data_IF_177583734454
#
_entry.id   IF_177583734454
#
_cell.length_a   1.000
_cell.length_b   1.000
_cell.length_c   1.000
_cell.angle_alpha   90.00
_cell.angle_beta   90.00
_cell.angle_gamma   90.00
#
_symmetry.space_group_name_H-M   'P 1'
#
loop_
_entity.id
_entity.type
_entity.pdbx_description
1 polymer ?
#
# COMPACT_ATOMS: atom_id res chain seq x y z
N UNK A 1 -9.53 12.29 -11.03
CA UNK A 1 -10.78 11.58 -11.28
C UNK A 1 -10.58 10.53 -10.21
N UNK A 2 -10.93 10.51 -9.12
CA UNK A 2 -10.91 8.96 -7.96
C UNK A 2 -11.78 7.82 -8.84
N UNK A 3 -10.74 6.85 -8.67
CA UNK A 3 -11.52 5.53 -9.53
C UNK A 3 -10.96 4.18 -8.37
N UNK A 4 -11.50 3.34 -8.35
CA UNK A 4 -11.48 1.97 -7.74
C UNK A 4 -11.57 0.76 -8.23
N UNK A 5 -11.53 -0.49 -7.65
CA UNK A 5 -11.96 -1.57 -7.85
C UNK A 5 -12.88 -2.62 -7.61
N UNK A 6 -14.06 -3.20 -8.07
CA UNK A 6 -14.34 -3.93 -7.04
C UNK A 6 -14.96 -5.39 -7.74
N UNK A 7 -15.15 -6.52 -6.44
CA UNK A 7 -15.48 -7.56 -7.30
C UNK A 7 -17.08 -7.35 -7.10
N UNK A 8 -18.01 -7.75 -8.11
CA UNK A 8 -19.34 -7.72 -8.17
C UNK A 8 -20.17 -8.48 -9.10
N UNK A 9 -20.78 -9.27 -8.34
CA UNK A 9 -21.54 -10.50 -9.16
C UNK A 9 -20.48 -11.74 -10.06
N UNK A 10 -19.64 -11.99 -9.33
CA UNK A 10 -18.92 -13.14 -9.88
C UNK A 10 -17.63 -12.13 -11.07
N UNK A 11 -18.08 -10.73 -11.10
CA UNK A 11 -17.09 -10.24 -11.90
C UNK A 11 -16.25 -9.17 -11.39
N UNK A 12 -14.83 -8.39 -12.33
CA UNK A 12 -14.14 -7.55 -11.60
C UNK A 12 -15.00 -6.23 -12.38
N UNK A 13 -14.98 -5.01 -11.47
CA UNK A 13 -15.63 -3.86 -12.21
C UNK A 13 -14.39 -2.64 -11.61
N UNK A 14 -13.98 -1.72 -12.58
CA UNK A 14 -13.45 -0.56 -12.59
C UNK A 14 -14.97 0.23 -11.44
N UNK A 15 -14.65 1.25 -10.33
CA UNK A 15 -15.71 1.47 -9.72
C UNK A 15 -15.21 3.16 -9.68
N UNK A 16 -16.17 3.95 -9.10
CA UNK A 16 -16.76 5.57 -8.92
C UNK A 16 -17.42 5.49 -8.02
N UNK A 17 -16.72 6.98 -7.36
CA UNK A 17 -17.85 7.34 -6.14
C UNK A 17 -19.00 8.01 -6.99
N UNK A 18 -20.01 7.49 -6.15
CA UNK A 18 -21.24 8.04 -6.57
C UNK A 18 -22.17 8.39 -5.09
N UNK A 19 -22.95 8.90 -4.93
CA UNK A 19 -23.76 9.41 -3.95
C UNK A 19 -24.33 8.85 -2.97
N UNK A 20 -25.12 7.78 -4.16
CA UNK A 20 -25.64 6.50 -3.22
C UNK A 20 -24.89 5.70 -3.71
N UNK A 21 -23.54 5.26 -3.29
CA UNK A 21 -22.92 4.13 -2.88
C UNK A 21 -21.75 4.60 -4.09
N UNK A 22 -20.92 3.36 -5.23
CA UNK A 22 -20.26 3.06 -5.67
C UNK A 22 -21.23 3.19 -7.22
N UNK A 23 -20.57 3.42 -8.45
CA UNK A 23 -21.00 3.45 -9.61
C UNK A 23 -19.69 2.59 -10.14
N UNK A 24 -20.55 1.78 -10.77
CA UNK A 24 -19.44 0.65 -11.78
C UNK A 24 -19.39 1.75 -13.18
N UNK A 25 -18.34 0.81 -14.23
CA UNK A 25 -17.95 1.33 -15.24
C UNK A 25 -19.28 1.41 -16.01
N UNK A 26 -20.18 0.20 -16.40
CA UNK A 26 -21.22 0.20 -17.06
C UNK A 26 -22.20 0.91 -16.31
N UNK A 27 -22.48 1.69 -15.89
CA UNK A 27 -23.35 2.71 -15.57
C UNK A 27 -24.44 2.53 -14.14
N UNK A 28 -24.38 0.99 -13.54
CA UNK A 28 -24.64 0.57 -12.51
C UNK A 28 -24.50 1.30 -10.93
N UNK A 29 -25.29 1.54 -10.49
CA UNK A 29 -24.90 2.16 -9.12
C UNK A 29 -25.54 0.76 -8.26
N UNK A 30 -24.28 0.61 -7.43
CA UNK A 30 -24.66 -0.50 -5.98
C UNK A 30 -24.04 -0.02 -4.39
N UNK A 31 -24.66 -0.25 -3.84
CA UNK A 31 -24.21 0.36 -2.37
C UNK A 31 -23.09 -0.68 -2.05
N UNK A 32 -22.51 0.04 -1.54
CA UNK A 32 -21.36 -0.50 -0.77
C UNK A 32 -21.31 -1.31 -0.36
N UNK A 33 -22.32 -2.35 0.47
CA UNK A 33 -22.12 -3.27 0.98
C UNK A 33 -22.90 -3.86 -0.03
N UNK A 34 -22.96 -4.04 -1.07
CA UNK A 34 -23.13 -5.27 -1.99
C UNK A 34 -22.08 -5.77 -3.14
N UNK A 35 -20.96 -4.56 -2.74
CA UNK A 35 -19.51 -5.26 -3.28
C UNK A 35 -18.45 -5.69 -2.67
N UNK A 36 -17.49 -6.36 -2.93
CA UNK A 36 -16.20 -6.17 -2.43
C UNK A 36 -14.83 -5.06 -2.80
N UNK A 37 -14.42 -4.53 -2.39
CA UNK A 37 -13.83 -3.70 -2.30
C UNK A 37 -12.26 -4.46 -2.53
N UNK A 38 -11.22 -4.41 -3.62
CA UNK A 38 -10.34 -4.95 -4.51
C UNK A 38 -9.41 -3.31 -4.10
N UNK A 39 -8.04 -3.64 -4.16
CA UNK A 39 -6.54 -3.21 -4.90
C UNK A 39 -7.37 -2.23 -6.07
N UNK A 40 -6.98 -0.64 -5.62
CA UNK A 40 -7.81 -0.03 -6.46
C UNK A 40 -7.04 -0.02 -8.12
N UNK A 41 -6.33 -0.79 -8.18
CA UNK A 41 -5.05 -1.13 -9.48
C UNK A 41 -4.84 -2.72 -9.19
N UNK A 42 -4.58 -3.19 -10.51
CA UNK A 42 -3.71 -4.36 -10.83
C UNK A 42 -2.64 -4.63 -9.87
N UNK A 43 -1.97 -5.17 -8.64
CA UNK A 43 -1.02 -4.92 -8.40
C UNK A 43 0.19 -5.83 -8.77
N UNK A 44 1.14 -5.14 -9.23
CA UNK A 44 2.53 -5.72 -9.69
C UNK A 44 3.99 -5.69 -8.38
N UNK A 45 4.99 -5.01 -8.70
CA UNK A 45 5.81 -4.98 -7.99
C UNK A 45 5.41 -3.89 -6.72
N UNK A 46 5.68 -3.97 -5.24
CA UNK A 46 5.34 -2.82 -4.28
C UNK A 46 6.87 -2.58 -3.88
N UNK A 47 7.45 -1.07 -4.02
CA UNK A 47 8.39 -1.03 -3.63
C UNK A 47 8.00 0.01 -2.49
N UNK A 48 8.60 -0.37 -1.35
CA UNK A 48 8.57 0.50 0.01
C UNK A 48 9.39 1.35 -0.25
N UNK A 49 9.39 2.60 1.17
CA UNK A 49 10.55 3.61 1.50
C UNK A 49 10.59 3.52 3.26
N UNK A 50 11.66 2.62 3.61
CA UNK A 50 11.61 2.92 4.97
C UNK A 50 12.43 4.22 5.48
N UNK A 51 11.68 4.82 6.35
CA UNK A 51 12.15 6.01 7.09
C UNK A 51 11.95 7.40 6.40
N UNK A 52 11.63 7.23 5.28
CA UNK A 52 10.98 8.13 4.44
C UNK A 52 10.08 9.62 4.93
N UNK A 53 9.94 9.69 6.11
CA UNK A 53 8.64 10.48 6.65
C UNK A 53 9.72 11.40 8.00
N UNK A 54 10.44 12.09 7.72
CA UNK A 54 11.44 12.97 8.97
C UNK A 54 10.75 12.86 10.31
N UNK A 55 9.79 13.13 10.35
CA UNK A 55 9.19 12.94 11.56
C UNK A 55 9.81 11.46 12.28
N UNK A 56 8.76 10.53 11.65
CA UNK A 56 8.65 9.11 11.90
C UNK A 56 10.46 9.15 11.80
N UNK A 57 11.57 8.84 11.05
CA UNK A 57 12.81 9.05 11.35
C UNK A 57 13.16 9.40 12.72
N UNK A 58 13.00 10.67 13.08
CA UNK A 58 13.47 11.47 14.52
C UNK A 58 12.89 10.43 15.42
N UNK A 59 11.82 10.14 15.56
CA UNK A 59 10.43 9.47 16.35
C UNK A 59 11.79 8.22 17.24
N UNK A 60 12.07 7.63 16.10
CA UNK A 60 13.22 6.49 16.09
C UNK A 60 14.25 6.15 16.31
N UNK A 61 15.09 7.95 16.16
CA UNK A 61 16.37 8.26 16.49
C UNK A 61 17.47 7.71 15.68
N UNK A 62 16.63 7.50 14.41
CA UNK A 62 17.32 7.43 12.85
C UNK A 62 17.78 8.77 12.29
N UNK A 63 19.51 8.59 12.14
CA UNK A 63 20.04 9.50 11.14
C UNK A 63 19.08 9.86 10.13
N UNK A 64 19.45 10.80 9.04
CA UNK A 64 19.16 10.69 7.88
C UNK A 64 19.53 10.19 6.77
N UNK A 65 19.21 9.10 6.40
CA UNK A 65 20.18 8.36 5.20
C UNK A 65 20.16 9.17 3.87
N UNK A 66 21.43 8.69 3.81
CA UNK A 66 21.79 9.11 2.40
C UNK A 66 21.06 8.83 1.40
N UNK A 67 20.90 7.45 1.21
CA UNK A 67 20.23 6.98 0.51
C UNK A 67 18.84 5.90 0.84
N UNK A 68 18.07 5.96 -0.16
CA UNK A 68 16.52 5.51 0.05
C UNK A 68 16.78 4.23 0.86
N UNK A 69 16.34 3.46 1.58
CA UNK A 69 15.80 2.32 2.23
C UNK A 69 14.30 1.97 1.95
N UNK A 70 14.92 0.63 0.69
CA UNK A 70 14.11 0.44 -0.58
C UNK A 70 13.77 -1.07 0.35
N UNK A 71 12.30 -1.27 0.27
CA UNK A 71 12.16 -2.87 0.68
C UNK A 71 10.82 -3.54 -0.25
N UNK A 72 10.74 -4.89 -0.24
CA UNK A 72 9.81 -5.16 -1.21
C UNK A 72 8.45 -5.89 -0.52
N UNK A 73 7.54 -5.63 -1.30
CA UNK A 73 6.00 -5.88 -0.63
C UNK A 73 5.58 -6.64 -2.38
N UNK A 74 5.37 -7.86 -1.87
CA UNK A 74 4.34 -8.88 -2.83
C UNK A 74 3.11 -8.51 -3.15
N UNK A 75 2.57 -8.86 -4.36
CA UNK A 75 1.06 -8.96 -4.19
C UNK A 75 0.36 -9.25 -3.46
N UNK A 76 0.68 -10.71 -2.84
CA UNK A 76 -0.27 -11.28 -2.11
C UNK A 76 -0.59 -10.41 -0.71
N UNK A 77 0.25 -9.66 -0.24
CA UNK A 77 0.43 -8.81 0.98
C UNK A 77 -0.81 -7.51 1.06
N UNK A 78 -1.38 -7.64 0.00
CA UNK A 78 -2.27 -6.04 -0.38
C UNK A 78 -3.37 -7.02 -0.37
N UNK A 79 -4.31 -5.96 0.65
CA UNK A 79 -5.88 -6.52 0.77
C UNK A 79 -6.64 -4.74 0.12
N UNK A 80 -8.08 -5.14 -0.13
CA UNK A 80 -8.86 -3.70 -0.78
C UNK A 80 -9.46 -2.97 0.45
N UNK A 81 -10.00 -2.05 -0.21
CA UNK A 81 -10.63 -0.75 1.11
C UNK A 81 -11.51 -1.58 1.59
N UNK A 82 -11.48 -1.13 3.10
CA UNK A 82 -12.23 -1.42 4.23
C UNK A 82 -12.11 -3.17 3.90
N UNK A 83 -11.18 -3.47 3.88
CA UNK A 83 -10.72 -4.80 4.32
C UNK A 83 -9.80 -5.01 5.53
N UNK A 84 -10.46 -5.82 6.24
CA UNK A 84 -10.16 -6.78 7.65
C UNK A 84 -8.84 -7.18 7.56
N UNK A 85 -7.61 -6.90 8.30
CA UNK A 85 -6.54 -7.51 8.57
C UNK A 85 -6.92 -7.75 10.24
N UNK A 86 -6.10 -9.16 10.51
CA UNK A 86 -5.98 -9.34 11.91
C UNK A 86 -4.84 -9.43 12.22
N UNK A 87 -4.39 -9.14 14.00
CA UNK A 87 -3.39 -9.23 14.59
C UNK A 87 -3.33 -10.38 14.71
N UNK A 88 -1.49 -11.06 14.67
CA UNK A 88 -1.85 -12.73 14.82
C UNK A 88 -1.78 -12.81 16.40
N UNK A 89 -2.22 -14.04 17.57
CA UNK A 89 -2.45 -13.73 18.63
C UNK A 89 -0.83 -13.68 19.62
N UNK A 90 -0.35 -14.26 19.16
CA UNK A 90 1.24 -13.84 19.89
C UNK A 90 2.07 -12.49 19.49
N UNK A 91 0.90 -11.78 18.99
CA UNK A 91 1.74 -10.47 18.29
C UNK A 91 1.04 -9.43 19.73
N UNK A 92 2.02 -8.75 20.54
CA UNK A 92 1.65 -8.15 21.13
C UNK A 92 1.59 -6.67 20.90
N UNK A 93 2.26 -5.79 19.56
CA UNK A 93 2.70 -4.59 19.13
C UNK A 93 2.27 -4.71 17.44
N UNK A 94 1.28 -4.54 16.90
CA UNK A 94 0.85 -4.03 15.25
C UNK A 94 0.84 -2.93 15.05
N UNK A 95 1.71 -1.79 14.40
CA UNK A 95 1.61 -0.99 14.03
C UNK A 95 1.01 -0.59 12.38
N UNK A 96 0.24 0.28 12.12
CA UNK A 96 -0.36 0.95 11.44
C UNK A 96 0.22 2.23 10.95
N UNK A 97 0.41 2.31 9.50
CA UNK A 97 1.02 3.49 9.08
C UNK A 97 0.99 3.96 8.06
N UNK A 98 0.56 5.51 7.79
CA UNK A 98 -0.24 5.79 6.68
C UNK A 98 0.44 6.49 6.03
N UNK A 99 0.52 5.86 4.35
CA UNK A 99 1.37 6.33 3.35
C UNK A 99 1.13 6.49 2.21
N UNK A 100 1.77 7.48 1.55
CA UNK A 100 1.19 8.12 0.20
C UNK A 100 1.63 6.62 -1.02
N UNK A 101 1.21 5.99 -1.25
CA UNK A 101 1.44 5.26 -2.69
C UNK A 101 1.74 5.45 -3.61
N UNK A 102 2.71 5.99 -4.62
CA UNK A 102 3.13 6.28 -5.91
C UNK A 102 3.03 5.44 -7.20
N UNK A 103 1.64 5.67 -7.92
CA UNK A 103 1.56 4.42 -9.13
C UNK A 103 2.28 4.98 -10.32
N UNK A 104 3.41 3.75 -10.55
CA UNK A 104 3.98 4.31 -11.62
C UNK A 104 2.88 3.46 -13.04
N UNK A 105 2.90 4.28 -13.93
CA UNK A 105 1.67 3.64 -15.03
C UNK A 105 2.98 3.47 -16.05
N UNK A 106 4.02 4.20 -16.46
CA UNK A 106 4.94 4.15 -17.67
C UNK A 106 6.09 3.13 -17.17
N UNK A 107 6.96 2.31 -17.68
CA UNK A 107 8.05 1.73 -17.33
C UNK A 107 8.99 2.95 -17.73
N UNK A 108 9.89 2.87 -16.00
CA UNK A 108 10.76 4.25 -15.76
C UNK A 108 12.04 3.04 -15.75
N UNK A 109 13.19 3.79 -16.72
CA UNK A 109 14.48 3.22 -16.59
C UNK A 109 15.39 3.99 -17.03
N UNK A 110 16.53 4.31 -15.83
CA UNK A 110 17.17 5.63 -16.55
C UNK A 110 16.73 6.63 -16.47
N UNK A 111 15.75 6.83 -15.81
CA UNK A 111 14.68 8.34 -15.95
C UNK A 111 15.60 9.24 -14.76
N UNK A 112 15.54 10.73 -16.28
CA UNK A 112 15.84 11.60 -15.08
C UNK A 112 14.63 12.25 -13.92
N UNK A 113 15.46 13.27 -12.75
CA UNK A 113 14.34 13.66 -11.80
C UNK A 113 13.45 14.70 -12.78
N UNK A 114 14.15 15.57 -13.60
CA UNK A 114 12.82 16.35 -14.59
C UNK A 114 11.68 15.52 -15.41
N UNK A 115 12.16 14.60 -15.49
CA UNK A 115 11.41 13.70 -16.36
C UNK A 115 10.90 12.21 -15.58
N UNK A 116 10.54 12.11 -14.39
CA UNK A 116 10.21 11.05 -13.45
C UNK A 116 8.77 11.34 -13.36
N UNK A 117 8.14 12.60 -13.01
CA UNK A 117 6.57 13.00 -13.03
C UNK A 117 5.94 12.28 -14.19
N UNK A 118 6.52 12.05 -15.32
CA UNK A 118 6.26 11.76 -16.52
C UNK A 118 5.79 10.55 -16.18
N UNK A 119 6.51 9.69 -15.71
CA UNK A 119 6.14 8.25 -15.28
C UNK A 119 4.86 7.77 -14.68
N UNK A 120 4.45 8.85 -13.76
CA UNK A 120 3.51 8.41 -12.81
C UNK A 120 2.26 8.52 -13.16
N UNK A 121 1.08 7.60 -12.77
CA UNK A 121 -0.23 7.45 -12.91
C UNK A 121 -1.32 8.31 -11.98
N UNK A 122 -0.81 7.95 -10.84
CA UNK A 122 -1.46 8.70 -9.91
C UNK A 122 -1.36 8.24 -8.18
N UNK A 123 -1.72 8.50 -7.54
CA UNK A 123 -1.39 8.25 -6.00
C UNK A 123 -2.51 7.55 -5.52
N UNK A 124 -2.30 7.17 -4.20
CA UNK A 124 -3.62 6.66 -3.43
C UNK A 124 -3.18 6.64 -2.01
N UNK A 125 -3.71 6.55 -0.85
CA UNK A 125 -3.28 6.63 0.57
C UNK A 125 -3.19 4.92 0.47
N UNK A 126 -2.22 3.87 1.33
CA UNK A 126 -1.80 2.81 1.59
C UNK A 126 -1.70 3.00 3.23
N UNK A 127 -1.90 2.08 3.39
CA UNK A 127 -1.66 1.83 5.38
C UNK A 127 -0.80 0.31 5.06
N UNK A 128 0.49 0.57 5.48
CA UNK A 128 1.68 -0.07 5.67
C UNK A 128 1.59 -1.07 7.24
N UNK A 129 1.12 -1.95 7.35
CA UNK A 129 0.89 -2.62 8.96
C UNK A 129 2.25 -3.00 8.92
N UNK A 130 3.11 -3.37 10.03
CA UNK A 130 4.44 -4.27 10.74
C UNK A 130 4.06 -4.50 12.25
N UNK A 131 4.49 -5.64 12.10
CA UNK A 131 4.56 -6.16 13.27
C UNK A 131 6.06 -5.96 14.15
N UNK A 132 5.90 -5.32 14.72
CA UNK A 132 6.97 -4.36 15.56
C UNK A 132 7.88 -5.38 16.76
N UNK A 133 6.81 -6.36 16.49
CA UNK A 133 7.65 -7.74 17.81
C UNK A 133 8.94 -8.33 17.60
N UNK A 134 8.31 -8.56 16.06
CA UNK A 134 9.44 -9.11 15.24
C UNK A 134 10.73 -8.36 14.69
N UNK A 135 10.50 -6.85 14.39
CA UNK A 135 12.01 -6.32 14.56
C UNK A 135 13.08 -6.20 15.22
N UNK A 136 12.64 -6.40 16.68
CA UNK A 136 14.00 -6.05 17.95
C UNK A 136 14.15 -7.88 17.42
N UNK A 137 14.16 -8.62 17.00
CA UNK A 137 14.40 -9.87 17.47
C UNK A 137 15.08 -10.90 15.87
N UNK A 138 14.74 -9.97 14.95
CA UNK A 138 14.64 -10.61 13.93
C UNK A 138 15.49 -9.43 12.90
N UNK A 139 15.06 -8.19 12.95
CA UNK A 139 15.46 -7.34 11.95
C UNK A 139 17.16 -6.74 12.24
N UNK A 140 17.48 -6.55 13.62
CA UNK A 140 18.20 -5.45 13.88
C UNK A 140 19.63 -6.72 13.71
N UNK A 141 19.51 -7.83 13.82
CA UNK A 141 20.97 -8.71 14.06
C UNK A 141 21.08 -9.29 12.59
N UNK A 142 19.91 -8.73 11.34
CA UNK A 142 19.57 -8.92 10.05
C UNK A 142 19.01 -8.13 9.17
N UNK A 143 19.68 -7.66 8.98
CA UNK A 143 19.50 -5.84 8.00
C UNK A 143 18.49 -6.58 7.22
N UNK A 144 18.33 -7.69 6.05
CA UNK A 144 18.22 -8.31 4.98
C UNK A 144 16.78 -8.72 5.37
N UNK A 145 16.21 -9.14 6.69
CA UNK A 145 14.67 -9.45 6.64
C UNK A 145 14.04 -8.45 7.32
N UNK A 146 13.34 -7.84 6.77
CA UNK A 146 12.15 -6.35 7.24
C UNK A 146 11.17 -7.20 6.79
N UNK A 147 10.80 -8.54 8.10
CA UNK A 147 9.17 -8.70 8.13
C UNK A 147 8.88 -10.05 7.55
N UNK A 148 9.08 -10.87 8.12
CA UNK A 148 8.00 -12.44 7.14
C UNK A 148 6.78 -12.10 7.27
N UNK A 149 6.40 -11.66 8.19
CA UNK A 149 5.22 -11.09 8.61
C UNK A 149 4.29 -10.14 8.57
N UNK A 150 4.45 -8.81 7.60
CA UNK A 150 3.75 -7.82 7.51
C UNK A 150 2.62 -8.32 6.38
N UNK A 151 1.43 -8.28 6.50
CA UNK A 151 0.04 -8.30 5.90
C UNK A 151 -0.11 -7.05 5.77
N UNK A 152 -0.34 -6.92 4.81
CA UNK A 152 -0.49 -5.00 3.78
C UNK A 152 -2.16 -5.60 3.65
#
# INVERSE_FOLDING_TARGET
MMRGRVAYAGAIHEAYPDADGVRLADGRVRREDEVVWLAPIEVGTIFALGLNYAEHAKELQFNKQEEPLVFLKGPGTVIGHRGVTRRPADVTFMHYECELAVVIGRTAQNVTREHAMQHVAGYMIANDYAIRDYLENYYRPNLRVKDRKSHV
#
